data_IF_454795656580
#
_entry.id   IF_454795656580
#
_cell.length_a   1.000
_cell.length_b   1.000
_cell.length_c   1.000
_cell.angle_alpha   90.00
_cell.angle_beta   90.00
_cell.angle_gamma   90.00
#
_symmetry.space_group_name_H-M   'P 1'
#
loop_
_entity.id
_entity.type
_entity.pdbx_description
1 polymer ?
#
# COMPACT_ATOMS: atom_id res chain seq x y z
N UNK A 1 -38.00 11.16 34.97
CA UNK A 1 -37.45 9.83 34.89
C UNK A 1 -37.34 9.44 33.61
N UNK A 2 -37.81 10.55 32.10
CA UNK A 2 -37.38 9.81 30.70
C UNK A 2 -36.57 10.61 30.48
N UNK A 3 -35.82 11.57 30.80
CA UNK A 3 -34.30 12.30 30.56
C UNK A 3 -33.00 11.52 30.87
N UNK A 4 -32.96 10.48 31.80
CA UNK A 4 -32.04 9.85 31.95
C UNK A 4 -31.89 8.67 30.96
N UNK A 5 -32.39 8.08 30.31
CA UNK A 5 -33.18 6.87 29.77
C UNK A 5 -31.98 7.51 28.32
N UNK A 6 -32.64 8.72 27.83
CA UNK A 6 -32.18 9.14 26.29
C UNK A 6 -30.39 9.36 26.62
N UNK A 7 -29.54 9.41 27.94
CA UNK A 7 -28.01 9.98 28.16
C UNK A 7 -27.52 8.61 27.83
N UNK A 8 -28.11 7.64 28.31
CA UNK A 8 -27.30 5.80 28.25
C UNK A 8 -27.19 5.46 26.75
N UNK A 9 -28.56 5.91 25.79
CA UNK A 9 -28.29 5.35 24.25
C UNK A 9 -27.04 5.85 23.62
N UNK A 10 -26.73 7.42 24.12
CA UNK A 10 -25.98 7.79 23.12
C UNK A 10 -24.45 7.52 23.45
N UNK A 11 -24.17 6.83 24.39
CA UNK A 11 -22.92 6.49 25.26
C UNK A 11 -22.31 5.09 24.51
N UNK A 12 -23.56 4.18 24.09
CA UNK A 12 -23.58 2.90 23.67
C UNK A 12 -22.83 3.09 22.14
N UNK A 13 -23.36 3.72 21.29
CA UNK A 13 -22.69 4.02 19.88
C UNK A 13 -21.75 4.57 20.04
N UNK A 14 -20.82 5.50 20.45
CA UNK A 14 -19.39 5.87 20.39
C UNK A 14 -18.14 4.61 20.94
N UNK A 15 -18.87 3.79 21.51
CA UNK A 15 -17.57 2.80 22.49
C UNK A 15 -17.21 1.75 21.18
N UNK A 16 -18.35 1.20 20.20
CA UNK A 16 -18.54 0.73 19.22
C UNK A 16 -17.80 0.77 18.10
N UNK A 17 -18.04 2.05 17.80
CA UNK A 17 -17.06 2.65 16.71
C UNK A 17 -15.02 3.10 17.06
N UNK A 18 -15.03 2.92 18.38
CA UNK A 18 -13.48 3.61 18.83
C UNK A 18 -12.77 1.66 18.39
N UNK A 19 -13.45 1.23 19.17
CA UNK A 19 -13.10 -0.38 18.92
C UNK A 19 -12.65 -0.74 17.87
N UNK A 20 -13.57 -0.66 16.67
CA UNK A 20 -13.28 -1.07 15.04
C UNK A 20 -12.43 -0.32 14.45
N UNK A 21 -12.39 0.68 14.94
CA UNK A 21 -11.01 1.70 14.25
C UNK A 21 -9.47 0.99 14.81
N UNK A 22 -9.76 1.32 16.06
CA UNK A 22 -8.18 0.35 16.79
C UNK A 22 -7.88 -0.88 15.99
N UNK A 23 -9.24 -1.61 15.57
CA UNK A 23 -8.29 -3.80 15.06
C UNK A 23 -7.93 -2.96 13.80
N UNK A 24 -8.55 -1.99 13.04
CA UNK A 24 -8.19 -1.54 11.36
C UNK A 24 -6.75 -0.98 11.24
N UNK A 25 -6.23 -0.04 12.49
CA UNK A 25 -5.09 0.09 12.45
C UNK A 25 -3.73 -0.55 13.00
N UNK A 26 -4.26 -1.80 13.84
CA UNK A 26 -3.49 -3.02 14.11
C UNK A 26 -3.67 -3.72 12.43
N UNK A 27 -4.22 -3.98 11.99
CA UNK A 27 -4.30 -4.34 10.47
C UNK A 27 -3.42 -3.99 9.73
N UNK A 28 -3.66 -2.85 9.52
CA UNK A 28 -2.48 -1.60 8.93
C UNK A 28 -1.20 -1.77 9.53
N UNK A 29 -0.71 -1.46 10.41
CA UNK A 29 0.38 -1.79 10.81
C UNK A 29 1.15 -3.07 10.48
N UNK A 30 -0.03 -4.11 10.66
CA UNK A 30 0.49 -5.76 10.50
C UNK A 30 1.18 -5.81 9.36
N UNK A 31 -0.03 -5.10 8.29
CA UNK A 31 0.32 -5.65 6.42
C UNK A 31 1.33 -4.30 6.46
N UNK A 32 1.37 -3.52 6.60
CA UNK A 32 1.76 -1.80 5.93
C UNK A 32 3.36 -1.44 6.71
N UNK A 33 3.47 -2.50 7.93
CA UNK A 33 4.86 -1.84 8.96
C UNK A 33 4.40 -0.89 9.74
N UNK A 34 4.79 -0.84 10.56
CA UNK A 34 5.21 0.61 11.70
C UNK A 34 4.73 1.74 11.17
N UNK A 35 5.35 2.04 9.54
CA UNK A 35 5.65 3.72 9.15
C UNK A 35 4.20 3.60 8.46
N UNK A 36 3.32 3.03 8.48
CA UNK A 36 1.93 2.45 7.58
C UNK A 36 1.51 4.44 7.51
N UNK A 37 0.86 4.86 8.88
CA UNK A 37 0.97 5.61 8.87
C UNK A 37 1.53 7.44 8.15
N UNK A 38 2.98 7.45 8.10
CA UNK A 38 3.71 8.12 7.17
C UNK A 38 3.72 7.62 5.56
N UNK A 39 3.65 6.65 5.67
CA UNK A 39 3.45 6.09 4.13
C UNK A 39 2.59 6.65 3.20
N UNK A 40 1.20 6.63 4.36
CA UNK A 40 -0.12 6.97 3.55
C UNK A 40 -0.14 8.37 3.80
N UNK A 41 0.47 9.36 4.15
CA UNK A 41 0.39 10.66 4.43
C UNK A 41 1.20 11.52 3.45
N UNK A 42 2.54 10.83 3.10
CA UNK A 42 3.30 11.49 1.87
C UNK A 42 2.81 10.69 0.94
N UNK A 43 1.78 9.74 0.62
CA UNK A 43 1.17 9.31 -0.87
C UNK A 43 0.18 10.37 -1.52
N UNK A 44 0.55 10.97 -2.45
CA UNK A 44 -0.40 11.87 -3.17
C UNK A 44 -1.56 11.06 -3.92
N UNK A 45 -1.19 9.78 -4.41
CA UNK A 45 -2.55 8.84 -5.08
C UNK A 45 -2.39 7.28 -4.42
N UNK A 46 -3.17 7.02 -4.04
CA UNK A 46 -3.70 5.36 -3.30
C UNK A 46 -4.52 4.73 -3.58
N UNK A 47 -4.48 3.58 -4.30
CA UNK A 47 -5.07 2.67 -4.56
C UNK A 47 -5.34 1.36 -4.80
N UNK A 48 -6.81 0.38 -4.67
CA UNK A 48 -5.83 -0.79 -5.24
C UNK A 48 -6.68 -0.96 -6.73
N UNK A 49 -5.92 -1.60 -7.40
CA UNK A 49 -6.10 -1.67 -8.84
C UNK A 49 -5.37 -2.94 -9.70
N UNK A 50 -5.79 -2.88 -10.89
CA UNK A 50 -5.30 -4.08 -11.45
C UNK A 50 -4.31 -3.20 -12.34
N UNK A 51 -3.03 -3.94 -12.93
CA UNK A 51 -1.77 -3.80 -13.79
C UNK A 51 -2.49 -4.27 -15.34
N UNK A 52 -2.52 -2.87 -15.73
CA UNK A 52 -2.91 -3.49 -17.35
C UNK A 52 -1.33 -3.50 -18.41
N UNK A 53 -0.76 -2.72 -17.95
CA UNK A 53 0.52 -3.09 -18.90
C UNK A 53 1.43 -2.38 -18.27
N UNK A 54 2.92 -2.98 -18.56
CA UNK A 54 4.16 -2.42 -18.15
C UNK A 54 4.89 -1.99 -19.64
N UNK A 55 5.20 -0.92 -19.71
CA UNK A 55 6.31 -0.58 -20.88
C UNK A 55 7.85 -0.06 -20.48
N UNK A 56 8.55 -0.84 -20.73
CA UNK A 56 9.90 -0.65 -20.15
C UNK A 56 10.58 -0.20 -21.55
N UNK A 57 11.16 0.95 -21.46
CA UNK A 57 12.09 1.66 -22.42
C UNK A 57 13.01 0.04 -23.11
N UNK A 58 13.07 -0.32 -24.09
CA UNK A 58 13.79 -1.01 -24.60
C UNK A 58 15.35 -0.21 -24.89
N UNK A 59 15.73 -0.68 -24.71
CA UNK A 59 17.73 -0.03 -24.62
C UNK A 59 17.85 -0.63 -26.22
N UNK A 60 17.96 -0.34 -27.24
CA UNK A 60 18.06 -1.03 -28.03
C UNK A 60 20.08 -0.88 -28.92
N UNK A 61 20.61 -2.13 -28.06
CA UNK A 61 21.90 -1.88 -28.40
C UNK A 61 22.29 -2.28 -29.70
N UNK A 62 21.81 -1.35 -30.26
CA UNK A 62 22.35 -1.08 -31.62
C UNK A 62 23.66 -0.84 -31.77
N UNK A 63 24.47 -1.28 -32.72
CA UNK A 63 25.86 -1.85 -32.50
C UNK A 63 25.61 0.14 -33.96
N UNK A 64 24.79 1.11 -33.94
CA UNK A 64 24.91 1.94 -34.75
C UNK A 64 25.21 3.19 -34.09
N UNK A 65 26.44 3.87 -33.91
CA UNK A 65 27.30 4.66 -33.11
C UNK A 65 26.54 6.41 -33.44
N UNK A 66 25.36 6.20 -33.31
CA UNK A 66 24.88 7.99 -33.41
C UNK A 66 23.48 8.20 -32.89
N UNK A 67 22.83 7.17 -32.04
CA UNK A 67 21.64 7.76 -31.28
C UNK A 67 22.06 8.74 -29.68
N UNK A 68 22.00 9.91 -30.63
CA UNK A 68 22.17 10.48 -29.56
C UNK A 68 21.27 10.74 -28.47
N UNK A 69 21.75 10.20 -27.06
CA UNK A 69 20.38 10.45 -25.78
C UNK A 69 20.19 11.82 -26.04
N UNK A 70 19.22 12.54 -26.45
CA UNK A 70 18.88 13.58 -26.13
C UNK A 70 18.55 13.95 -24.91
N UNK A 71 20.00 15.06 -25.02
CA UNK A 71 19.92 15.18 -23.56
C UNK A 71 19.02 15.89 -22.41
N UNK A 72 18.41 14.92 -21.59
CA UNK A 72 17.03 15.56 -21.09
C UNK A 72 16.29 14.52 -21.11
N UNK A 73 16.17 13.22 -21.65
CA UNK A 73 14.81 12.35 -21.96
C UNK A 73 15.53 11.59 -20.61
N UNK A 74 15.29 11.24 -19.67
CA UNK A 74 15.39 9.84 -18.27
C UNK A 74 14.77 8.59 -19.13
N UNK A 75 15.50 7.76 -18.76
CA UNK A 75 14.22 6.55 -19.44
C UNK A 75 13.42 6.53 -18.41
N UNK A 76 12.00 6.01 -18.87
CA UNK A 76 10.61 6.27 -18.02
C UNK A 76 10.61 4.50 -18.01
N UNK A 77 9.73 3.86 -17.37
CA UNK A 77 8.90 2.78 -17.52
C UNK A 77 7.21 3.28 -17.60
N UNK A 78 6.34 2.90 -18.18
CA UNK A 78 5.23 3.07 -18.37
C UNK A 78 4.42 2.10 -18.08
N UNK A 79 3.73 2.23 -16.81
CA UNK A 79 2.57 1.47 -16.22
C UNK A 79 1.25 1.72 -16.60
N UNK A 80 0.00 1.36 -16.77
CA UNK A 80 -1.05 1.63 -16.92
C UNK A 80 -1.85 0.31 -15.35
N UNK A 81 -3.04 0.77 -15.49
CA UNK A 81 -3.73 0.71 -14.07
C UNK A 81 -5.25 0.85 -14.67
N UNK A 82 -5.84 -0.50 -14.09
CA UNK A 82 -7.31 -0.10 -13.58
C UNK A 82 -7.67 0.06 -12.60
N UNK A 83 -8.10 1.13 -11.63
CA UNK A 83 -8.34 1.69 -10.48
C UNK A 83 -9.44 0.57 -9.85
N UNK A 84 -9.57 -0.16 -9.55
CA UNK A 84 -10.46 -0.91 -8.69
C UNK A 84 -10.96 -0.19 -7.36
N UNK A 85 -10.21 0.06 -6.54
CA UNK A 85 -10.34 1.03 -5.29
C UNK A 85 -9.80 1.90 -4.72
N UNK A 86 -10.43 3.22 -5.29
CA UNK A 86 -10.17 4.59 -5.02
C UNK A 86 -9.98 5.18 -3.71
N UNK A 87 -8.45 5.16 -3.36
CA UNK A 87 -8.35 5.77 -1.64
C UNK A 87 -7.98 7.02 -1.12
N UNK A 88 -7.25 7.42 -2.63
CA UNK A 88 -7.31 9.04 -2.34
C UNK A 88 -6.40 9.57 -3.84
N UNK A 89 -6.78 10.59 -4.14
CA UNK A 89 -5.89 11.28 -5.54
C UNK A 89 -6.11 11.02 -6.86
N UNK A 90 -7.14 9.98 -7.17
CA UNK A 90 -7.55 8.99 -8.11
C UNK A 90 -9.41 8.88 -8.25
N UNK A 91 -9.94 8.30 -9.01
CA UNK A 91 -11.33 8.16 -9.47
C UNK A 91 -11.35 6.55 -9.93
N UNK A 92 -12.57 6.12 -9.27
CA UNK A 92 -12.70 4.38 -8.95
C UNK A 92 -13.19 4.59 -11.43
N UNK A 93 -12.59 3.14 -11.70
CA UNK A 93 -12.80 2.68 -12.29
C UNK A 93 -12.15 3.45 -13.51
N UNK A 94 -11.64 4.32 -13.40
CA UNK A 94 -10.11 4.83 -14.33
C UNK A 94 -9.45 4.20 -14.71
N UNK A 95 -8.63 4.40 -15.53
CA UNK A 95 -7.62 4.12 -16.46
C UNK A 95 -6.42 4.96 -16.24
N UNK A 96 -5.45 4.81 -15.29
CA UNK A 96 -3.89 5.49 -14.95
C UNK A 96 -2.87 4.78 -15.38
N UNK A 97 -2.44 6.10 -15.95
CA UNK A 97 -0.98 5.93 -16.64
C UNK A 97 0.06 6.56 -15.89
N UNK A 98 0.77 5.74 -15.22
CA UNK A 98 1.94 6.38 -14.43
C UNK A 98 3.13 6.60 -15.86
N UNK A 99 4.12 7.21 -15.01
CA UNK A 99 5.46 7.48 -15.85
C UNK A 99 6.31 7.31 -14.75
N UNK A 100 7.38 6.04 -13.99
CA UNK A 100 8.68 6.08 -13.20
C UNK A 100 9.84 6.06 -13.87
N UNK A 101 10.74 6.33 -13.46
CA UNK A 101 11.95 6.22 -13.57
C UNK A 101 12.54 5.11 -13.58
N UNK A 102 13.21 4.47 -14.73
CA UNK A 102 13.82 3.71 -14.94
C UNK A 102 14.79 2.72 -13.67
N UNK A 103 15.86 3.46 -13.26
CA UNK A 103 16.17 3.25 -12.31
C UNK A 103 15.79 2.91 -11.02
N UNK A 104 14.90 3.75 -9.95
CA UNK A 104 14.00 3.30 -9.19
C UNK A 104 13.23 2.08 -9.70
N UNK A 105 12.60 1.68 -10.53
CA UNK A 105 11.60 0.84 -11.01
C UNK A 105 12.70 -0.77 -10.99
N UNK A 106 13.81 -0.70 -11.49
CA UNK A 106 14.90 -1.66 -11.19
C UNK A 106 14.73 -2.15 -10.03
N UNK A 107 14.84 -1.27 -8.70
CA UNK A 107 15.48 -2.01 -7.60
C UNK A 107 13.92 -2.20 -6.74
N UNK A 108 12.66 -1.80 -7.36
CA UNK A 108 11.38 -2.97 -6.88
C UNK A 108 10.77 -4.32 -7.49
N UNK A 109 9.84 -4.60 -6.85
CA UNK A 109 9.21 -5.63 -7.33
C UNK A 109 8.45 -5.77 -8.68
N UNK A 110 9.20 -6.35 -9.93
CA UNK A 110 8.19 -5.96 -11.19
C UNK A 110 6.68 -6.72 -10.84
N UNK A 111 6.37 -5.20 -12.10
CA UNK A 111 4.63 -5.81 -11.86
C UNK A 111 4.34 -6.36 -12.91
N UNK A 112 3.84 -6.97 -12.72
CA UNK A 112 2.90 -8.02 -14.17
C UNK A 112 1.15 -8.30 -14.56
N UNK A 113 1.22 -7.87 -15.70
CA UNK A 113 -0.25 -7.63 -16.40
C UNK A 113 -0.94 -8.71 -15.38
N UNK A 114 -1.95 -7.81 -15.13
CA UNK A 114 -3.44 -9.02 -14.72
C UNK A 114 -2.70 -8.68 -12.95
N UNK A 115 -2.03 -8.78 -12.83
CA UNK A 115 -1.90 -8.83 -11.08
C UNK A 115 -2.42 -7.70 -10.69
N UNK A 116 -3.07 -7.93 -9.30
CA UNK A 116 -3.83 -7.02 -8.46
C UNK A 116 -3.53 -6.37 -7.22
N UNK A 117 -3.22 -4.73 -7.05
CA UNK A 117 -2.11 -4.14 -6.38
C UNK A 117 -3.04 -3.16 -5.59
N UNK A 118 -2.36 -3.10 -4.42
CA UNK A 118 -2.42 -1.80 -3.21
C UNK A 118 -1.39 -1.55 -3.47
N UNK A 119 -1.45 0.28 -4.41
CA UNK A 119 -0.31 0.74 -4.29
C UNK A 119 -0.04 2.31 -3.81
N UNK A 120 0.76 3.14 -3.01
CA UNK A 120 0.92 4.00 -2.82
C UNK A 120 1.87 4.87 -3.26
N UNK A 121 1.41 6.13 -4.34
CA UNK A 121 2.18 6.39 -5.15
C UNK A 121 2.70 7.89 -4.61
N UNK A 122 3.97 8.46 -4.66
CA UNK A 122 4.36 9.97 -4.61
C UNK A 122 3.56 11.11 -5.44
N UNK A 123 2.71 12.41 -5.22
CA UNK A 123 2.75 12.84 -6.37
C UNK A 123 3.62 12.96 -7.34
N UNK A 124 3.08 13.19 -8.59
CA UNK A 124 3.51 13.12 -9.92
C UNK A 124 5.28 14.37 -9.68
N UNK A 125 6.02 14.45 -10.45
CA UNK A 125 7.04 15.54 -10.35
C UNK A 125 6.52 16.84 -11.57
N UNK A 126 7.40 17.88 -11.32
CA UNK A 126 7.14 18.35 -12.51
C UNK A 126 6.96 17.99 -13.72
N UNK A 127 8.82 17.28 -13.78
CA UNK A 127 8.43 15.85 -15.26
C UNK A 127 6.97 14.77 -15.49
N UNK A 128 6.20 14.98 -14.40
CA UNK A 128 5.24 13.63 -14.69
C UNK A 128 5.52 12.31 -14.10
N UNK A 129 6.71 12.49 -13.46
CA UNK A 129 7.34 11.29 -13.00
C UNK A 129 6.94 10.74 -11.66
N UNK A 130 6.64 9.58 -11.10
CA UNK A 130 5.91 9.45 -10.07
C UNK A 130 6.69 7.87 -9.32
N UNK A 131 6.69 7.18 -8.03
CA UNK A 131 7.00 6.15 -7.63
C UNK A 131 6.42 5.95 -6.83
N UNK A 132 6.47 4.46 -5.98
CA UNK A 132 5.71 4.18 -5.19
C UNK A 132 6.64 4.68 -3.99
N UNK A 133 5.67 4.69 -2.82
CA UNK A 133 6.44 5.92 -1.61
C UNK A 133 7.00 4.86 -1.16
N UNK A 134 8.23 4.64 -0.59
CA UNK A 134 8.99 3.92 0.18
C UNK A 134 9.50 2.48 -0.70
N UNK A 135 9.51 2.71 -1.99
CA UNK A 135 9.91 2.00 -3.06
C UNK A 135 8.49 0.31 -3.00
N UNK A 136 9.28 -0.96 -2.95
CA UNK A 136 8.73 -2.05 -2.23
C UNK A 136 7.51 -1.95 -1.26
N UNK A 137 7.87 -0.95 -0.26
CA UNK A 137 7.32 -0.92 0.76
C UNK A 137 5.26 -0.20 0.38
N UNK A 138 5.49 0.45 -0.64
CA UNK A 138 4.84 1.44 -1.37
C UNK A 138 3.67 0.14 -2.28
N UNK A 139 3.66 -1.08 -1.92
CA UNK A 139 3.29 -1.70 -2.65
C UNK A 139 3.01 -3.05 -2.23
N UNK A 140 1.66 -3.05 -2.37
CA UNK A 140 1.03 -4.38 -1.52
C UNK A 140 0.53 -5.35 -2.22
N UNK A 141 0.96 -6.51 -2.82
CA UNK A 141 0.23 -7.30 -3.33
C UNK A 141 -0.85 -8.16 -3.11
N UNK A 142 -2.56 -7.93 -4.04
CA UNK A 142 -3.81 -8.23 -3.44
C UNK A 142 -3.94 -10.03 -4.27
N UNK A 143 -4.55 -10.65 -3.56
CA UNK A 143 -5.19 -12.25 -4.25
C UNK A 143 -5.56 -12.01 -5.32
N UNK A 144 -6.06 -13.24 -5.88
CA UNK A 144 -6.55 -12.92 -7.28
C UNK A 144 -8.08 -12.14 -7.31
N UNK A 145 -8.89 -12.04 -6.60
CA UNK A 145 -9.72 -11.34 -6.57
C UNK A 145 -10.05 -9.85 -6.11
N UNK A 146 -8.36 -8.83 -5.99
CA UNK A 146 -8.28 -8.14 -5.67
C UNK A 146 -8.62 -7.31 -4.44
N UNK A 147 -9.55 -8.34 -3.59
CA UNK A 147 -10.40 -8.30 -2.20
C UNK A 147 -9.37 -8.04 -0.97
N UNK A 148 -8.34 -8.58 -1.46
CA UNK A 148 -7.53 -9.25 -0.25
C UNK A 148 -5.78 -9.15 0.03
N UNK A 149 -5.27 -8.64 1.20
CA UNK A 149 -3.66 -8.98 1.15
C UNK A 149 -3.31 -10.04 0.44
N UNK A 150 -2.30 -10.90 -0.50
CA UNK A 150 -2.08 -11.61 -0.56
C UNK A 150 -1.10 -12.55 0.47
N UNK A 151 -1.77 -14.13 0.40
CA UNK A 151 -0.83 -14.95 1.57
C UNK A 151 0.77 -14.56 1.60
N UNK A 152 1.47 -14.61 0.46
CA UNK A 152 2.92 -14.65 0.12
C UNK A 152 2.96 -13.62 1.23
N UNK A 153 2.40 -12.31 0.86
CA UNK A 153 3.26 -10.97 1.63
C UNK A 153 3.18 -11.42 3.17
N UNK A 154 1.81 -11.97 3.76
CA UNK A 154 1.72 -11.68 5.27
C UNK A 154 2.64 -13.21 5.33
N UNK A 155 3.34 -13.79 5.03
CA UNK A 155 3.97 -14.87 5.04
C UNK A 155 6.06 -14.31 5.26
N UNK A 156 6.22 -13.02 4.96
CA UNK A 156 7.42 -12.75 4.65
C UNK A 156 7.34 -12.01 6.00
N UNK A 157 6.32 -10.85 6.28
CA UNK A 157 6.33 -10.17 7.51
C UNK A 157 6.41 -11.63 8.85
N UNK A 158 6.01 -12.44 8.83
CA UNK A 158 6.02 -13.27 10.00
C UNK A 158 7.30 -14.17 9.89
N UNK A 159 8.70 -14.26 8.62
CA UNK A 159 9.54 -14.25 9.05
C UNK A 159 10.71 -13.72 8.93
N UNK A 160 10.34 -12.43 9.04
CA UNK A 160 11.56 -10.73 9.05
C UNK A 160 11.62 -11.02 10.85
N UNK A 161 12.83 -11.51 10.97
CA UNK A 161 14.02 -11.86 12.07
C UNK A 161 13.53 -10.56 12.83
N UNK A 162 13.35 -10.64 14.22
CA UNK A 162 13.46 -9.48 15.05
C UNK A 162 15.23 -9.41 14.96
N UNK A 163 15.79 -8.92 13.91
CA UNK A 163 17.20 -9.06 14.31
C UNK A 163 17.47 -7.68 15.58
N UNK A 164 18.13 -8.17 16.29
CA UNK A 164 19.07 -7.29 17.08
C UNK A 164 19.13 -6.25 17.77
N UNK A 165 18.72 -6.26 18.72
CA UNK A 165 18.71 -5.57 19.69
C UNK A 165 18.54 -6.31 21.53
N UNK A 166 19.85 -6.89 20.87
CA UNK A 166 20.31 -7.65 22.34
C UNK A 166 19.76 -6.95 23.66
N UNK A 167 18.87 -7.94 24.87
CA UNK A 167 19.31 -7.61 26.27
C UNK A 167 18.77 -7.98 26.96
N UNK A 168 18.49 -8.65 27.41
CA UNK A 168 17.32 -9.05 28.54
C UNK A 168 16.44 -10.11 28.51
N UNK A 169 16.47 -11.60 29.46
CA UNK A 169 15.81 -12.89 29.83
C UNK A 169 14.78 -12.01 30.24
N UNK A 170 13.50 -12.55 30.14
CA UNK A 170 12.64 -12.25 30.99
C UNK A 170 11.12 -13.25 30.19
N UNK A 171 11.89 -14.58 30.64
CA UNK A 171 10.33 -16.00 30.73
C UNK A 171 9.15 -15.35 31.01
N UNK A 172 8.03 -14.88 30.20
CA UNK A 172 6.48 -15.27 30.39
C UNK A 172 6.15 -15.53 29.19
N UNK A 173 5.10 -16.89 29.23
CA UNK A 173 4.67 -17.09 28.57
C UNK A 173 3.29 -16.21 28.25
N UNK A 174 3.42 -15.46 27.35
CA UNK A 174 2.22 -14.56 26.70
C UNK A 174 1.07 -15.52 26.11
N UNK A 175 -0.18 -15.90 26.69
CA UNK A 175 -1.24 -16.51 26.40
C UNK A 175 -1.51 -16.01 24.46
N UNK A 176 -0.56 -17.04 23.74
CA UNK A 176 -1.10 -17.32 22.71
C UNK A 176 -2.80 -16.90 22.42
N UNK A 177 -2.93 -15.97 22.06
CA UNK A 177 -3.98 -15.07 21.40
C UNK A 177 -3.84 -16.14 20.02
N UNK A 178 -4.61 -17.38 19.74
CA UNK A 178 -5.66 -17.76 18.34
C UNK A 178 -5.82 -16.44 17.65
N UNK A 179 -4.83 -16.07 17.04
CA UNK A 179 -4.62 -15.05 15.92
C UNK A 179 -5.32 -15.85 14.41
N UNK A 180 -6.91 -15.95 14.66
CA UNK A 180 -7.73 -16.07 13.21
C UNK A 180 -6.61 -15.22 12.41
N UNK A 181 -6.29 -16.63 11.34
CA UNK A 181 -5.78 -16.32 10.20
C UNK A 181 -6.70 -16.15 9.28
N UNK A 182 -7.46 -14.66 9.71
CA UNK A 182 -8.57 -14.00 8.80
C UNK A 182 -8.01 -13.82 7.58
N UNK A 183 -8.29 -13.37 6.50
CA UNK A 183 -7.81 -12.35 5.15
C UNK A 183 -7.85 -10.83 5.43
N UNK A 184 -6.49 -10.49 5.67
CA UNK A 184 -6.71 -9.25 6.03
C UNK A 184 -7.40 -8.43 4.14
N UNK A 185 -8.29 -7.76 4.71
CA UNK A 185 -9.46 -7.27 3.43
C UNK A 185 -8.62 -5.76 2.75
N UNK A 186 -8.60 -5.59 1.67
CA UNK A 186 -8.32 -4.13 1.08
C UNK A 186 -9.41 -2.92 1.75
N UNK A 187 -10.82 -3.15 2.07
CA UNK A 187 -11.72 -2.12 2.61
C UNK A 187 -10.85 -1.86 3.97
N UNK A 188 -10.47 -2.74 4.75
CA UNK A 188 -10.08 -2.68 6.46
C UNK A 188 -9.16 -1.92 6.08
N UNK A 189 -8.03 -1.74 5.20
CA UNK A 189 -6.42 -0.93 4.85
C UNK A 189 -7.15 0.02 4.61
N UNK A 190 -8.27 0.55 3.54
CA UNK A 190 -8.70 1.81 2.88
C UNK A 190 -8.76 2.52 4.55
N UNK A 191 -9.98 1.97 4.80
CA UNK A 191 -10.62 2.41 6.44
C UNK A 191 -9.15 2.92 7.03
N UNK A 192 -8.05 2.06 7.64
CA UNK A 192 -7.40 2.68 8.48
C UNK A 192 -6.72 4.02 7.94
N UNK A 193 -6.25 3.48 6.33
CA UNK A 193 -5.73 4.42 5.75
C UNK A 193 -6.13 6.27 5.72
N UNK A 194 -7.49 6.19 5.66
CA UNK A 194 -8.29 7.04 5.29
C UNK A 194 -8.16 8.23 6.58
N UNK A 195 -8.68 7.31 7.57
CA UNK A 195 -8.71 7.68 8.85
C UNK A 195 -7.19 8.40 9.49
N UNK A 196 -6.51 7.84 9.38
CA UNK A 196 -4.65 8.36 9.32
C UNK A 196 -4.60 9.32 8.72
N UNK A 197 -5.21 9.81 7.18
CA UNK A 197 -4.98 11.34 6.42
C UNK A 197 -5.72 12.17 7.12
N UNK A 198 -6.73 11.88 7.85
CA UNK A 198 -7.59 13.30 8.44
C UNK A 198 -7.08 13.51 9.82
N UNK A 199 -6.06 12.20 10.29
CA UNK A 199 -5.47 13.44 11.79
C UNK A 199 -3.75 13.97 11.57
#
# INVERSE_FOLDING_TARGET
VWVVALVCLSNFCVSSFAAAQQSDQVVAERVLGPRWKQLSRRAGMIFAGTVLATVTPTVTTGTAATDRLVPGTSPAVQLSFRVDEAIAGVEQGQVLTIHEWAGAWSMQRPMTRGQHILIFLYPPSRLGLTSPVGGSLGQVALDLSGKNVSKDMQRLDAQRPAAAIGLGKASSPRPRATVDNGRVSVVQLERAIRSAREE
#
